data_IF_119366956626
#
_entry.id   IF_119366956626
#
_cell.length_a   1.000
_cell.length_b   1.000
_cell.length_c   1.000
_cell.angle_alpha   90.00
_cell.angle_beta   90.00
_cell.angle_gamma   90.00
#
_symmetry.space_group_name_H-M   'P 1'
#
loop_
_entity.id
_entity.type
_entity.pdbx_description
1 polymer ?
#
# COMPACT_ATOMS: atom_id res chain seq x y z
N UNK A 1 -22.39 24.50 58.24
CA UNK A 1 -22.91 23.40 56.82
C UNK A 1 -21.44 23.57 55.76
N UNK A 2 -20.88 22.60 56.37
CA UNK A 2 -19.45 22.03 55.50
C UNK A 2 -19.78 21.08 54.32
N UNK A 3 -19.97 21.37 52.93
CA UNK A 3 -19.99 20.76 51.85
C UNK A 3 -19.35 19.87 51.41
N UNK A 4 -19.36 18.18 51.75
CA UNK A 4 -19.07 17.27 51.59
C UNK A 4 -18.96 16.54 50.31
N UNK A 5 -17.23 16.79 49.60
CA UNK A 5 -16.87 16.09 48.79
C UNK A 5 -17.02 14.83 48.35
N UNK A 6 -17.25 14.23 47.20
CA UNK A 6 -17.68 12.54 47.25
C UNK A 6 -16.58 12.42 46.23
N UNK A 7 -15.60 11.04 46.04
CA UNK A 7 -14.99 10.77 45.99
C UNK A 7 -15.43 10.06 44.38
N UNK A 8 -14.39 10.57 43.49
CA UNK A 8 -14.69 10.48 42.30
C UNK A 8 -14.26 8.91 41.86
N UNK A 9 -14.61 7.92 41.68
CA UNK A 9 -14.35 6.31 41.36
C UNK A 9 -13.84 6.64 40.24
N UNK A 10 -12.16 6.51 39.74
CA UNK A 10 -11.89 6.56 38.38
C UNK A 10 -12.07 5.17 38.22
N UNK A 11 -12.48 4.47 37.32
CA UNK A 11 -12.41 3.19 36.70
C UNK A 11 -11.97 3.23 35.38
N UNK A 12 -10.79 2.27 35.35
CA UNK A 12 -9.83 2.14 35.19
C UNK A 12 -9.78 2.06 33.52
N UNK A 13 -9.68 2.77 32.44
CA UNK A 13 -10.01 2.05 31.39
C UNK A 13 -8.79 0.86 30.81
N UNK A 14 -9.71 -0.51 30.42
CA UNK A 14 -8.52 -1.44 29.98
C UNK A 14 -7.56 -1.10 29.03
N UNK A 15 -6.40 -1.04 29.27
CA UNK A 15 -4.68 -0.98 28.33
C UNK A 15 -5.37 -1.89 26.82
N UNK A 16 -5.64 -0.62 25.81
CA UNK A 16 -5.59 -1.55 24.16
C UNK A 16 -4.46 -2.15 24.65
N UNK A 17 -4.41 -3.64 24.30
CA UNK A 17 -3.19 -4.24 23.68
C UNK A 17 -2.97 -3.78 22.59
N UNK A 18 -1.49 -3.46 22.37
CA UNK A 18 -0.81 -2.51 21.57
C UNK A 18 -0.66 -4.00 20.44
N UNK A 19 -1.52 -4.07 19.19
CA UNK A 19 -1.23 -4.30 18.06
C UNK A 19 0.44 -4.34 17.46
N UNK A 20 0.62 -5.14 17.10
CA UNK A 20 2.19 -5.87 16.67
C UNK A 20 1.99 -5.11 15.38
N UNK A 21 2.85 -4.37 14.78
CA UNK A 21 2.63 -3.66 13.72
C UNK A 21 3.05 -5.14 12.76
N UNK A 22 2.22 -5.23 11.29
CA UNK A 22 2.76 -6.35 11.16
C UNK A 22 4.15 -6.21 10.21
N UNK A 23 5.03 -6.69 9.90
CA UNK A 23 5.96 -6.58 9.04
C UNK A 23 5.67 -6.30 7.19
N UNK A 24 6.29 -4.78 7.24
CA UNK A 24 5.96 -4.59 5.73
C UNK A 24 6.10 -5.12 4.62
N UNK A 25 5.32 -5.48 3.56
CA UNK A 25 6.42 -6.37 2.36
C UNK A 25 6.81 -5.15 1.08
N UNK A 26 7.75 -5.59 0.72
CA UNK A 26 7.97 -4.54 -0.73
C UNK A 26 6.68 -5.24 -1.39
N UNK A 27 6.52 -3.43 -2.31
CA UNK A 27 5.14 -3.44 -3.60
C UNK A 27 5.57 -4.09 -5.10
N UNK A 28 4.85 -4.43 -5.47
CA UNK A 28 5.13 -5.08 -6.82
C UNK A 28 5.26 -3.97 -7.72
N UNK A 29 6.50 -4.66 -8.59
CA UNK A 29 6.05 -3.81 -9.91
C UNK A 29 5.18 -3.23 -10.52
N UNK A 30 4.66 -4.15 -10.80
CA UNK A 30 3.60 -3.89 -11.42
C UNK A 30 2.03 -2.97 -10.34
N UNK A 31 2.23 -3.32 -9.67
CA UNK A 31 1.07 -2.50 -8.70
C UNK A 31 2.08 -1.23 -8.06
N UNK A 32 3.20 -0.88 -8.16
CA UNK A 32 4.04 -0.08 -8.90
C UNK A 32 3.82 1.28 -9.76
N UNK A 33 3.70 0.60 -11.02
CA UNK A 33 3.37 1.31 -12.45
C UNK A 33 1.99 1.38 -12.47
N UNK A 34 0.36 0.57 -12.15
CA UNK A 34 -0.35 0.89 -11.95
C UNK A 34 -0.83 1.64 -10.87
N UNK A 35 -0.37 2.18 -9.92
CA UNK A 35 -0.73 2.95 -8.98
C UNK A 35 0.10 4.51 -9.20
N UNK A 36 0.69 4.23 -10.02
CA UNK A 36 1.86 5.53 -10.64
C UNK A 36 0.54 6.01 -11.71
N UNK A 37 0.40 5.23 -13.00
CA UNK A 37 -0.53 5.37 -13.71
C UNK A 37 -1.88 6.14 -13.72
N UNK A 38 -2.60 5.72 -12.35
CA UNK A 38 -3.52 5.87 -11.52
C UNK A 38 -3.58 7.34 -11.07
N UNK A 39 -2.17 7.58 -10.22
CA UNK A 39 -2.31 9.18 -9.80
C UNK A 39 -1.70 9.85 -10.80
N UNK A 40 -0.92 9.07 -11.95
CA UNK A 40 -0.93 10.61 -13.46
C UNK A 40 -2.47 10.56 -14.02
N UNK A 41 -3.14 9.34 -14.00
CA UNK A 41 -4.14 10.52 -14.82
C UNK A 41 -5.11 11.49 -13.57
N UNK A 42 -5.19 11.74 -12.66
CA UNK A 42 -5.37 12.90 -11.76
C UNK A 42 -4.81 14.18 -12.25
N UNK A 43 -3.37 14.32 -12.76
CA UNK A 43 -2.93 15.44 -13.21
C UNK A 43 -3.04 15.94 -14.65
N UNK A 44 -3.45 17.10 -14.22
CA UNK A 44 -3.92 17.74 -15.56
C UNK A 44 -2.41 18.65 -16.24
N UNK A 45 -1.84 18.10 -17.22
CA UNK A 45 -0.74 17.84 -17.94
C UNK A 45 -1.22 18.47 -19.45
N UNK A 46 -0.51 19.71 -20.14
CA UNK A 46 -0.27 20.06 -21.35
C UNK A 46 0.29 19.20 -22.50
N UNK A 47 -0.53 18.26 -23.09
CA UNK A 47 0.20 17.64 -23.92
C UNK A 47 1.02 18.38 -25.27
N UNK A 48 2.59 18.27 -24.88
CA UNK A 48 3.13 19.08 -26.32
C UNK A 48 3.36 18.44 -27.64
N UNK A 49 3.66 19.49 -28.56
CA UNK A 49 3.13 19.00 -30.15
C UNK A 49 4.38 18.56 -30.11
N UNK A 50 4.17 17.00 -30.82
CA UNK A 50 5.25 16.14 -30.79
C UNK A 50 5.14 14.67 -29.80
N UNK A 51 4.16 14.91 -28.95
CA UNK A 51 4.30 13.86 -27.95
C UNK A 51 3.79 12.30 -28.43
N UNK A 52 4.20 11.03 -28.37
CA UNK A 52 3.79 9.67 -29.06
C UNK A 52 2.39 9.75 -28.69
N UNK A 53 1.92 10.52 -27.09
CA UNK A 53 0.87 9.66 -26.96
C UNK A 53 0.20 10.22 -25.34
N UNK A 54 -1.12 10.83 -24.79
CA UNK A 54 -0.83 11.58 -23.79
C UNK A 54 -0.33 10.87 -22.43
N UNK A 55 0.17 9.03 -22.38
CA UNK A 55 0.21 8.50 -21.48
C UNK A 55 1.87 8.98 -21.85
N UNK A 56 2.70 8.92 -22.55
CA UNK A 56 4.24 9.67 -22.63
C UNK A 56 4.50 11.26 -22.37
N UNK A 57 3.27 11.34 -22.62
CA UNK A 57 2.91 13.26 -22.20
C UNK A 57 3.19 13.37 -20.92
N UNK A 58 2.36 12.94 -19.99
CA UNK A 58 2.16 12.86 -18.64
C UNK A 58 2.91 12.06 -18.27
N UNK A 59 3.82 11.01 -18.75
CA UNK A 59 4.83 9.99 -18.38
C UNK A 59 6.33 11.12 -17.76
N UNK A 60 6.44 12.31 -19.08
CA UNK A 60 7.85 12.50 -19.26
C UNK A 60 7.62 13.59 -18.22
N UNK A 61 6.07 14.44 -17.75
CA UNK A 61 6.34 15.40 -16.77
C UNK A 61 6.40 15.12 -15.47
N UNK A 62 5.50 13.44 -15.44
CA UNK A 62 6.78 12.36 -13.86
C UNK A 62 7.62 12.68 -14.05
N UNK A 63 8.37 12.44 -14.86
CA UNK A 63 9.70 12.20 -15.08
C UNK A 63 10.21 13.37 -14.31
N UNK A 64 10.41 15.00 -15.05
CA UNK A 64 10.36 16.01 -14.75
C UNK A 64 10.24 16.46 -13.00
N UNK A 65 9.09 16.16 -13.06
CA UNK A 65 8.83 16.22 -11.21
C UNK A 65 9.57 15.96 -10.59
N UNK A 66 9.58 14.07 -10.44
CA UNK A 66 10.25 13.27 -10.01
C UNK A 66 12.01 13.65 -10.15
N UNK A 67 12.87 14.37 -11.09
CA UNK A 67 13.88 15.41 -10.93
C UNK A 67 13.99 16.11 -10.10
N UNK A 68 12.76 16.77 -9.60
CA UNK A 68 13.13 18.72 -9.54
C UNK A 68 12.15 17.79 -7.66
N UNK A 69 11.85 16.42 -7.28
CA UNK A 69 11.48 16.20 -5.82
C UNK A 69 13.44 15.15 -5.47
N UNK A 70 13.96 14.91 -6.45
CA UNK A 70 15.23 14.28 -5.59
C UNK A 70 16.21 15.68 -5.55
N UNK A 71 16.10 16.58 -5.98
CA UNK A 71 16.73 17.92 -5.28
C UNK A 71 16.50 18.49 -4.19
N UNK A 72 15.12 17.69 -3.70
CA UNK A 72 15.23 18.23 -2.32
C UNK A 72 15.79 18.00 -1.42
N UNK A 73 16.22 18.86 -0.30
CA UNK A 73 16.83 17.85 0.97
C UNK A 73 16.51 16.84 1.48
N UNK A 74 17.01 15.96 2.03
CA UNK A 74 16.75 14.63 2.74
C UNK A 74 15.58 14.92 3.60
N UNK A 75 14.42 13.80 3.48
CA UNK A 75 13.81 14.11 4.68
C UNK A 75 13.15 12.70 5.91
N UNK A 76 14.57 12.53 6.65
CA UNK A 76 14.36 11.29 7.34
C UNK A 76 13.01 10.47 7.60
N UNK A 77 12.19 11.52 8.25
CA UNK A 77 10.71 11.34 8.33
C UNK A 77 9.67 10.72 7.54
N UNK A 78 10.63 10.77 5.97
CA UNK A 78 9.51 10.08 5.59
C UNK A 78 9.47 8.93 5.54
N UNK A 79 8.15 8.63 5.33
CA UNK A 79 7.73 6.89 5.63
C UNK A 79 6.26 6.64 4.79
N UNK A 80 6.18 5.53 4.54
CA UNK A 80 4.63 5.51 3.80
C UNK A 80 3.79 5.53 4.88
N UNK A 81 2.71 6.07 4.54
CA UNK A 81 1.58 6.31 5.60
C UNK A 81 0.53 5.44 5.25
N UNK A 82 -0.22 4.55 6.50
CA UNK A 82 -1.18 4.10 6.33
C UNK A 82 -0.83 2.80 7.55
N UNK A 83 -2.29 2.26 8.03
CA UNK A 83 -2.14 0.98 8.70
C UNK A 83 -2.85 -0.37 7.98
N UNK A 84 -3.45 0.10 6.76
CA UNK A 84 -3.27 -1.15 5.78
C UNK A 84 -2.11 -1.52 4.60
N UNK A 85 -1.85 -2.80 4.82
CA UNK A 85 -1.01 -3.22 3.63
C UNK A 85 -1.74 -4.05 2.81
N UNK A 86 -1.68 -4.37 1.43
CA UNK A 86 -2.45 -5.22 0.76
C UNK A 86 -1.77 -6.71 1.14
N UNK A 87 -2.08 -7.54 1.00
CA UNK A 87 -0.90 -8.60 1.05
C UNK A 87 -0.79 -9.70 -0.13
N UNK A 88 -1.38 -8.90 -0.97
CA UNK A 88 -0.79 -9.50 -2.43
C UNK A 88 0.03 -9.00 -2.99
N UNK A 89 -0.13 -7.33 -3.55
CA UNK A 89 1.14 -7.12 -4.00
C UNK A 89 1.76 -5.82 -3.18
N UNK A 90 1.49 -5.71 -1.62
CA UNK A 90 1.92 -4.83 -1.08
C UNK A 90 1.78 -3.57 -1.25
N UNK A 91 1.19 -2.64 -1.85
CA UNK A 91 0.50 -1.44 -1.91
C UNK A 91 0.08 -0.91 -0.29
N UNK A 92 0.81 0.13 0.10
CA UNK A 92 0.07 0.72 1.24
C UNK A 92 -0.70 2.14 0.58
N UNK A 93 -1.97 1.61 0.69
CA UNK A 93 -2.72 3.03 0.33
C UNK A 93 -4.12 2.22 0.62
N UNK A 94 -4.61 2.79 1.69
CA UNK A 94 -6.11 2.90 2.05
C UNK A 94 -7.29 2.79 0.89
N UNK A 95 -7.51 3.87 0.14
CA UNK A 95 -7.75 4.09 -1.07
C UNK A 95 -8.20 3.05 -1.94
N UNK A 96 -6.83 1.75 -2.04
CA UNK A 96 -7.26 0.67 -2.94
C UNK A 96 -7.63 -0.50 -1.79
N UNK A 97 -8.36 -0.47 -1.19
CA UNK A 97 -8.96 -1.24 0.09
C UNK A 97 -10.67 -1.61 -0.69
N UNK A 98 -10.55 -2.54 -1.06
CA UNK A 98 -11.45 -3.04 -1.45
C UNK A 98 -12.69 -3.12 -0.21
N UNK A 99 -13.67 -2.43 0.42
CA UNK A 99 -14.42 -2.63 1.66
C UNK A 99 -15.55 -3.93 1.28
N UNK A 100 -15.67 -4.73 1.98
CA UNK A 100 -16.78 -5.82 1.90
C UNK A 100 -18.06 -5.64 2.99
N UNK A 101 -19.12 -6.18 2.47
CA UNK A 101 -20.32 -6.20 3.78
C UNK A 101 -19.47 -6.55 4.83
N UNK A 102 -19.52 -5.94 6.14
CA UNK A 102 -19.19 -5.75 7.52
C UNK A 102 -17.82 -5.73 7.60
N UNK A 103 -17.59 -4.79 6.59
CA UNK A 103 -16.44 -3.65 7.13
C UNK A 103 -15.00 -4.61 6.68
N UNK A 104 -14.87 -5.88 6.58
CA UNK A 104 -13.80 -6.99 6.56
C UNK A 104 -13.32 -6.21 4.98
N UNK A 105 -11.74 -6.45 4.95
CA UNK A 105 -11.25 -6.15 3.84
C UNK A 105 -11.34 -7.30 2.62
N UNK A 106 -11.62 -7.09 1.54
CA UNK A 106 -12.39 -8.10 0.41
C UNK A 106 -10.68 -8.30 -0.23
N UNK A 107 -10.11 -7.41 -0.32
CA UNK A 107 -9.83 -7.20 -1.69
C UNK A 107 -8.48 -6.34 -1.82
N UNK A 108 -8.14 -6.06 -3.08
CA UNK A 108 -7.50 -4.67 -3.33
C UNK A 108 -7.70 -4.63 -4.76
N UNK A 109 -8.19 -3.16 -4.98
CA UNK A 109 -8.64 -2.88 -6.51
C UNK A 109 -7.52 -3.02 -7.46
N UNK A 110 -6.33 -2.94 -7.34
CA UNK A 110 -4.76 -3.18 -7.96
C UNK A 110 -4.82 -4.52 -8.47
N UNK A 111 -5.33 -5.26 -7.30
CA UNK A 111 -5.12 -6.82 -7.63
C UNK A 111 -6.13 -7.40 -8.19
N UNK A 112 -6.96 -6.89 -8.16
CA UNK A 112 -8.58 -7.42 -9.10
C UNK A 112 -8.59 -6.87 -10.08
N UNK A 113 -7.66 -5.80 -10.94
CA UNK A 113 -7.71 -5.16 -12.50
C UNK A 113 -6.78 -6.04 -13.18
N UNK A 114 -5.65 -6.71 -12.04
CA UNK A 114 -4.55 -7.48 -12.37
C UNK A 114 -4.60 -9.20 -11.98
N UNK A 115 -4.26 -9.62 -13.54
CA UNK A 115 -4.61 -11.35 -12.89
C UNK A 115 -2.65 -11.43 -12.30
N UNK A 116 -2.12 -10.78 -10.97
CA UNK A 116 -1.53 -10.71 -10.65
C UNK A 116 -1.26 -11.95 -9.91
N UNK A 117 -0.67 -12.85 -10.21
CA UNK A 117 -0.65 -14.17 -9.58
C UNK A 117 -0.47 -14.52 -8.45
N UNK A 118 -1.34 -14.70 -7.44
CA UNK A 118 -0.86 -14.38 -5.66
C UNK A 118 0.59 -15.49 -5.93
N UNK A 119 1.41 -14.75 -5.40
CA UNK A 119 2.47 -15.07 -5.99
C UNK A 119 2.89 -16.32 -5.11
N UNK A 120 2.98 -17.72 -5.96
CA UNK A 120 3.08 -19.23 -5.01
C UNK A 120 2.54 -18.57 -3.95
N UNK A 121 2.03 -19.40 -3.08
CA UNK A 121 2.32 -19.49 -1.49
C UNK A 121 3.48 -20.87 -1.82
N UNK A 122 4.53 -20.48 -1.06
CA UNK A 122 5.69 -21.18 -0.23
C UNK A 122 4.98 -22.25 0.49
N UNK A 123 4.09 -22.79 -0.30
CA UNK A 123 4.04 -24.15 0.55
C UNK A 123 4.64 -25.36 -0.60
N UNK A 124 5.58 -25.48 0.47
CA UNK A 124 5.96 -27.07 -0.13
C UNK A 124 7.16 -27.21 -0.98
N UNK A 125 8.24 -27.09 -0.80
CA UNK A 125 9.45 -27.95 -1.19
C UNK A 125 9.08 -29.22 -1.47
N UNK A 126 8.18 -29.61 -2.23
CA UNK A 126 7.58 -31.28 -2.88
C UNK A 126 9.25 -31.39 -3.08
N UNK A 127 10.15 -31.76 -2.58
CA UNK A 127 11.79 -32.39 -2.88
C UNK A 127 12.08 -33.18 -4.02
N UNK A 128 13.10 -33.51 -4.65
CA UNK A 128 12.68 -34.78 -6.17
C UNK A 128 12.55 -35.71 -5.53
N UNK A 129 11.79 -36.60 -5.77
CA UNK A 129 12.07 -37.72 -5.74
C UNK A 129 12.79 -38.44 -6.82
N UNK A 130 13.98 -38.96 -5.86
CA UNK A 130 15.09 -39.51 -6.44
C UNK A 130 13.99 -40.99 -7.13
N UNK A 131 14.38 -41.09 -8.24
CA UNK A 131 14.02 -42.23 -9.26
C UNK A 131 15.15 -42.86 -8.78
N UNK A 132 15.20 -44.32 -8.21
CA UNK A 132 16.62 -45.03 -8.13
C UNK A 132 16.08 -46.03 -9.41
N UNK A 133 17.52 -45.78 -10.53
CA UNK A 133 17.40 -46.70 -11.42
C UNK A 133 18.10 -48.10 -11.18
N UNK A 134 17.86 -49.63 -11.63
CA UNK A 134 18.24 -50.40 -11.52
C UNK A 134 19.08 -50.78 -12.75
#
# INVERSE_FOLDING_TARGET
EEPQASPASSRGSPARAAKVARPRRETHDLAMQLSLVSMLLTWQVKVPEGSCCPLHAVAAEALRVLGLLAAWPCRPSFLPHGDWQCQVCGIVNEDYRVRGRGGRARGCDLCVDTEIPASRRSGGSAGPSATASL
#
